data_IF_829959823916
#
_entry.id   IF_829959823916
#
_cell.length_a   1.000
_cell.length_b   1.000
_cell.length_c   1.000
_cell.angle_alpha   90.00
_cell.angle_beta   90.00
_cell.angle_gamma   90.00
#
_symmetry.space_group_name_H-M   'P 1'
#
loop_
_entity.id
_entity.type
_entity.pdbx_description
1 polymer ?
#
# COMPACT_ATOMS: atom_id res chain seq x y z
N UNK A 1 19.87 1.93 -10.83
CA UNK A 1 19.19 3.15 -11.65
C UNK A 1 18.05 2.50 -12.49
N UNK A 2 18.40 1.39 -13.20
CA UNK A 2 17.98 0.93 -14.76
C UNK A 2 16.48 0.95 -14.52
N UNK A 3 16.26 0.45 -13.38
CA UNK A 3 15.00 -0.20 -12.56
C UNK A 3 13.79 1.23 -12.11
N UNK A 4 14.46 1.95 -12.26
CA UNK A 4 13.96 3.67 -11.62
C UNK A 4 14.15 4.82 -12.51
N UNK A 5 14.93 4.74 -13.57
CA UNK A 5 15.33 5.91 -14.31
C UNK A 5 13.93 6.45 -15.00
N UNK A 6 13.29 5.81 -15.59
CA UNK A 6 11.94 5.91 -16.76
C UNK A 6 10.99 5.03 -16.14
N UNK A 7 10.44 5.42 -15.18
CA UNK A 7 9.37 5.05 -13.96
C UNK A 7 9.28 6.25 -13.14
N UNK A 8 8.74 7.46 -13.46
CA UNK A 8 7.53 7.47 -14.75
C UNK A 8 8.97 7.94 -16.24
N UNK A 9 8.23 7.46 -17.11
CA UNK A 9 8.77 7.50 -18.61
C UNK A 9 8.83 8.75 -18.57
N UNK A 10 10.34 8.29 -18.97
CA UNK A 10 11.70 9.51 -19.03
C UNK A 10 12.25 9.55 -20.64
N UNK A 11 12.37 8.32 -20.96
CA UNK A 11 12.66 7.76 -22.01
C UNK A 11 14.25 7.78 -22.43
N UNK A 12 14.70 7.67 -21.23
CA UNK A 12 16.50 7.70 -21.31
C UNK A 12 16.86 6.30 -21.71
N UNK A 13 17.95 6.26 -22.11
CA UNK A 13 18.44 4.95 -23.63
C UNK A 13 19.19 4.09 -22.35
N UNK A 14 19.50 3.37 -22.49
CA UNK A 14 20.77 2.43 -21.40
C UNK A 14 21.56 3.24 -21.79
N UNK A 15 22.19 2.96 -23.22
CA UNK A 15 22.83 3.49 -23.84
C UNK A 15 23.84 5.00 -23.17
N UNK A 16 23.02 5.42 -22.44
CA UNK A 16 23.46 7.18 -22.17
C UNK A 16 24.03 7.22 -20.66
N UNK A 17 23.83 5.95 -20.04
CA UNK A 17 24.05 5.07 -18.84
C UNK A 17 25.46 4.16 -18.80
N UNK A 18 26.27 4.04 -19.51
CA UNK A 18 27.18 3.03 -19.94
C UNK A 18 28.62 3.26 -18.62
N UNK A 19 28.23 4.45 -18.55
CA UNK A 19 29.41 4.49 -16.55
C UNK A 19 28.40 3.90 -15.43
N UNK A 20 29.62 3.18 -14.67
CA UNK A 20 29.37 2.08 -13.95
C UNK A 20 28.67 3.52 -12.91
N UNK A 21 29.07 4.63 -12.28
CA UNK A 21 28.25 6.05 -11.71
C UNK A 21 28.05 7.12 -12.81
N UNK A 22 26.50 7.06 -12.54
CA UNK A 22 25.56 8.18 -13.41
C UNK A 22 26.06 9.60 -13.10
N UNK A 23 27.09 9.93 -14.43
CA UNK A 23 27.51 11.26 -14.90
C UNK A 23 26.53 11.87 -15.54
N UNK A 24 25.73 12.80 -14.62
CA UNK A 24 24.58 13.46 -15.28
C UNK A 24 24.84 14.50 -16.88
N UNK A 25 26.07 15.37 -16.44
CA UNK A 25 27.10 15.94 -17.70
C UNK A 25 27.22 15.17 -19.12
N UNK A 26 27.90 14.18 -18.69
CA UNK A 26 27.68 13.02 -19.53
C UNK A 26 26.13 12.99 -20.21
N UNK A 27 25.15 12.21 -19.59
CA UNK A 27 23.89 12.15 -20.07
C UNK A 27 23.20 13.06 -20.74
N UNK A 28 23.35 14.40 -20.29
CA UNK A 28 23.06 15.33 -21.07
C UNK A 28 23.61 15.40 -22.57
N UNK A 29 24.84 15.69 -22.47
CA UNK A 29 25.38 15.52 -23.41
C UNK A 29 25.52 14.49 -24.82
N UNK A 30 25.11 13.16 -24.15
CA UNK A 30 24.28 12.63 -25.52
C UNK A 30 23.26 12.95 -25.34
N UNK A 31 22.30 13.37 -25.22
CA UNK A 31 21.31 14.59 -25.41
C UNK A 31 20.87 15.60 -26.51
N UNK A 32 22.42 16.14 -26.31
CA UNK A 32 22.47 17.29 -26.90
C UNK A 32 21.62 18.12 -28.11
N UNK A 33 21.23 17.22 -28.98
CA UNK A 33 20.60 17.47 -29.75
C UNK A 33 19.16 17.33 -29.48
N UNK A 34 18.50 17.08 -28.29
CA UNK A 34 17.42 16.82 -28.09
C UNK A 34 17.34 17.90 -26.95
N UNK A 35 16.91 18.79 -27.00
CA UNK A 35 16.62 20.29 -25.70
C UNK A 35 15.49 19.58 -24.74
N UNK A 36 14.85 18.95 -25.05
CA UNK A 36 13.44 17.80 -24.38
C UNK A 36 14.06 17.07 -23.90
N UNK A 37 14.61 16.54 -24.10
CA UNK A 37 15.50 15.87 -23.46
C UNK A 37 16.15 15.85 -22.08
N UNK A 38 17.19 17.12 -22.59
CA UNK A 38 18.07 17.75 -21.57
C UNK A 38 17.22 18.26 -20.39
N UNK A 39 16.02 18.68 -20.83
CA UNK A 39 15.37 19.39 -19.94
C UNK A 39 14.63 18.33 -18.79
N UNK A 40 14.09 17.07 -19.37
CA UNK A 40 14.07 16.34 -18.31
C UNK A 40 14.66 15.49 -18.00
N UNK A 41 16.50 15.36 -18.61
CA UNK A 41 17.35 15.22 -17.15
C UNK A 41 17.57 15.89 -15.77
N UNK A 42 17.58 17.20 -16.56
CA UNK A 42 18.07 18.35 -15.22
C UNK A 42 16.70 18.39 -14.26
N UNK A 43 15.18 17.75 -14.38
CA UNK A 43 14.15 17.57 -13.68
C UNK A 43 14.78 16.56 -13.24
N UNK A 44 15.16 15.56 -13.55
CA UNK A 44 15.37 13.86 -12.69
C UNK A 44 16.66 15.15 -11.90
N UNK A 45 17.75 15.32 -11.91
CA UNK A 45 18.80 15.53 -11.33
C UNK A 45 18.01 16.57 -10.08
N UNK A 46 17.28 17.74 -10.68
CA UNK A 46 16.69 18.78 -9.11
C UNK A 46 16.04 17.84 -8.79
N UNK A 47 15.10 16.87 -9.39
CA UNK A 47 14.16 16.53 -8.10
C UNK A 47 14.94 15.21 -6.81
N UNK A 48 15.95 14.38 -7.51
CA UNK A 48 16.60 13.67 -6.96
C UNK A 48 17.65 14.49 -5.72
N UNK A 49 18.01 16.06 -6.23
CA UNK A 49 18.69 16.48 -5.22
C UNK A 49 17.68 16.99 -4.03
N UNK A 50 16.50 17.54 -4.52
CA UNK A 50 15.35 18.32 -3.69
C UNK A 50 15.08 16.64 -2.61
N UNK A 51 14.80 15.79 -3.32
CA UNK A 51 14.33 14.80 -2.29
C UNK A 51 15.10 14.01 -1.29
N UNK A 52 16.35 14.28 -1.26
CA UNK A 52 17.70 14.19 -0.18
C UNK A 52 17.22 14.74 1.03
N UNK A 53 16.70 15.97 0.94
CA UNK A 53 16.09 16.71 2.06
C UNK A 53 15.06 16.55 2.62
N UNK A 54 14.06 15.86 2.04
CA UNK A 54 12.70 15.82 2.74
C UNK A 54 12.89 14.76 3.63
N UNK A 55 11.58 14.68 4.58
CA UNK A 55 11.12 13.83 5.34
C UNK A 55 10.04 12.19 4.42
N UNK A 56 10.67 11.42 4.85
CA UNK A 56 10.43 9.85 4.35
C UNK A 56 8.92 10.18 4.00
N UNK A 57 8.33 10.41 4.62
CA UNK A 57 6.59 10.62 3.90
C UNK A 57 6.39 11.85 3.17
N UNK A 58 7.17 12.91 3.41
CA UNK A 58 7.11 14.63 2.11
C UNK A 58 7.65 13.69 1.20
N UNK A 59 8.91 13.02 0.91
CA UNK A 59 9.44 12.47 -0.42
C UNK A 59 8.53 11.14 -0.77
N UNK A 60 7.96 10.46 -0.45
CA UNK A 60 6.76 9.97 -0.89
C UNK A 60 5.83 10.66 -2.12
N UNK A 61 5.15 11.69 -0.84
CA UNK A 61 4.55 12.56 -1.57
C UNK A 61 4.79 13.14 -2.92
N UNK A 62 6.27 13.58 -2.65
CA UNK A 62 6.65 14.49 -3.94
C UNK A 62 7.45 13.43 -4.80
N UNK A 63 7.29 11.85 -4.66
CA UNK A 63 7.44 11.42 -5.97
C UNK A 63 6.34 11.22 -7.18
N UNK A 64 4.94 10.95 -5.59
CA UNK A 64 3.80 10.80 -6.48
C UNK A 64 3.63 11.79 -7.19
N UNK A 65 3.12 12.99 -6.51
CA UNK A 65 2.48 14.13 -7.28
C UNK A 65 3.31 14.67 -8.31
N UNK A 66 4.25 15.69 -7.65
CA UNK A 66 5.50 16.45 -8.16
C UNK A 66 6.25 15.62 -9.35
N UNK A 67 6.84 14.59 -9.05
CA UNK A 67 6.79 13.54 -10.21
C UNK A 67 6.32 12.94 -11.32
N UNK A 68 5.12 13.11 -10.67
CA UNK A 68 3.91 12.40 -11.93
C UNK A 68 3.42 10.44 -11.59
N UNK A 69 4.15 10.25 -10.63
CA UNK A 69 4.40 8.72 -10.37
C UNK A 69 2.74 8.16 -9.98
N UNK A 70 2.06 9.16 -9.50
CA UNK A 70 0.52 8.77 -9.52
C UNK A 70 -0.28 8.21 -11.14
N UNK A 71 0.34 9.68 -12.17
CA UNK A 71 0.07 9.35 -13.89
C UNK A 71 0.58 8.27 -14.53
N UNK A 72 1.72 7.90 -13.58
CA UNK A 72 2.54 6.89 -14.11
C UNK A 72 1.58 5.38 -13.96
N UNK A 73 1.12 5.21 -12.95
CA UNK A 73 0.29 3.99 -11.84
C UNK A 73 -0.93 4.22 -12.88
N UNK A 74 -1.63 5.29 -13.06
CA UNK A 74 -2.43 5.43 -13.50
C UNK A 74 -2.99 4.68 -14.98
N UNK A 75 -1.79 5.29 -15.50
CA UNK A 75 -1.51 4.49 -17.59
C UNK A 75 -0.92 2.55 -17.24
N UNK A 76 -0.13 2.62 -16.04
CA UNK A 76 0.13 1.25 -16.05
C UNK A 76 -0.76 -0.14 -15.49
N UNK A 77 -1.77 0.35 -14.59
CA UNK A 77 -2.77 0.14 -14.31
C UNK A 77 -4.03 -0.02 -15.77
N UNK A 78 -3.86 0.71 -16.23
CA UNK A 78 -4.61 0.89 -17.79
C UNK A 78 -4.47 -0.45 -18.46
N UNK A 79 -3.04 -0.40 -18.71
CA UNK A 79 -2.12 -1.34 -19.99
C UNK A 79 -2.47 -2.74 -19.17
N UNK A 80 -2.49 -2.73 -18.12
CA UNK A 80 -2.60 -4.04 -17.04
C UNK A 80 -3.58 -4.82 -16.93
N UNK A 81 -5.17 -4.17 -16.84
CA UNK A 81 -5.82 -4.25 -17.41
C UNK A 81 -6.34 -3.88 -15.63
N UNK A 82 -5.92 -3.41 -14.49
CA UNK A 82 -5.69 -3.66 -13.24
C UNK A 82 -6.87 -2.28 -12.51
N UNK A 83 -7.40 -2.31 -11.48
CA UNK A 83 -7.95 -1.43 -11.12
C UNK A 83 -6.86 -0.35 -10.13
N UNK A 84 -6.96 0.97 -10.48
CA UNK A 84 -5.51 1.82 -10.12
C UNK A 84 -5.92 1.94 -8.64
N UNK A 85 -6.85 1.82 -7.98
CA UNK A 85 -7.59 2.09 -6.50
C UNK A 85 -6.62 0.93 -5.61
N UNK A 86 -6.43 -0.30 -6.40
CA UNK A 86 -5.66 -1.16 -5.76
C UNK A 86 -3.86 -1.00 -5.53
N UNK A 87 -3.28 -0.25 -6.68
CA UNK A 87 -2.11 0.49 -6.41
C UNK A 87 -2.14 1.44 -5.91
N UNK A 88 -3.18 2.42 -5.70
CA UNK A 88 -2.88 3.51 -5.13
C UNK A 88 -2.64 3.69 -3.34
N UNK A 89 -4.00 2.23 -2.95
CA UNK A 89 -3.58 1.68 -1.63
C UNK A 89 -2.53 1.34 -0.86
N UNK A 90 -1.77 0.61 -2.11
CA UNK A 90 -0.40 -0.36 -1.29
C UNK A 90 0.66 1.76 -1.72
N UNK A 91 0.77 2.20 -2.27
CA UNK A 91 1.18 4.00 -2.09
C UNK A 91 0.58 4.40 -0.77
N UNK A 92 -0.44 4.60 -0.66
CA UNK A 92 -1.07 5.03 0.82
C UNK A 92 -0.37 4.19 1.76
N UNK A 93 -0.14 3.23 1.58
CA UNK A 93 0.07 2.28 3.16
C UNK A 93 1.44 2.55 3.00
N UNK A 94 2.53 2.64 2.17
CA UNK A 94 3.84 3.23 1.99
C UNK A 94 4.08 4.30 2.28
N UNK A 95 3.33 5.51 2.21
CA UNK A 95 3.38 6.95 2.50
C UNK A 95 2.99 7.03 3.87
N UNK A 96 2.00 5.90 4.31
CA UNK A 96 1.75 6.19 6.10
C UNK A 96 2.94 5.14 6.96
N UNK A 97 3.43 3.96 6.28
CA UNK A 97 4.65 3.65 6.81
C UNK A 97 5.81 4.25 7.02
N UNK A 98 5.96 5.26 6.61
CA UNK A 98 7.06 6.54 6.42
C UNK A 98 6.76 7.42 7.56
N UNK A 99 5.27 7.89 8.09
CA UNK A 99 5.01 8.33 8.42
C UNK A 99 5.70 8.77 9.94
N UNK A 100 6.44 8.86 10.50
CA UNK A 100 6.65 9.13 11.88
C UNK A 100 8.39 8.83 11.85
N UNK A 101 9.32 8.60 10.72
CA UNK A 101 10.52 8.70 10.35
C UNK A 101 11.10 10.11 9.92
N UNK A 102 12.28 10.72 10.21
CA UNK A 102 12.58 12.04 10.04
C UNK A 102 13.89 11.81 8.86
N UNK A 103 14.30 10.86 8.89
CA UNK A 103 15.21 10.33 7.60
C UNK A 103 15.15 9.06 6.78
N UNK A 104 15.19 8.81 5.78
CA UNK A 104 14.82 7.45 4.98
C UNK A 104 15.80 6.47 5.24
N UNK A 105 17.15 6.62 6.02
CA UNK A 105 17.74 5.40 6.91
C UNK A 105 17.06 5.04 7.78
N UNK A 106 16.64 5.61 8.88
CA UNK A 106 15.77 5.14 10.06
C UNK A 106 14.52 4.36 9.48
N UNK A 107 13.85 5.07 8.22
CA UNK A 107 12.61 4.43 7.77
C UNK A 107 13.15 2.72 6.65
N UNK A 108 14.21 3.11 6.80
CA UNK A 108 14.15 1.35 5.69
C UNK A 108 15.28 0.38 7.03
N UNK A 109 15.86 0.90 8.04
CA UNK A 109 16.43 0.39 8.96
C UNK A 109 15.19 -0.36 9.94
N UNK A 110 14.43 0.01 9.96
CA UNK A 110 12.71 -0.10 10.52
C UNK A 110 12.23 -1.10 10.04
N UNK A 111 12.40 -0.61 8.29
CA UNK A 111 11.48 -2.10 7.49
C UNK A 111 12.27 -3.35 7.49
N UNK A 112 13.58 -3.20 7.31
CA UNK A 112 14.53 -4.40 7.58
C UNK A 112 14.34 -5.27 8.73
N UNK A 113 14.21 -4.63 9.84
CA UNK A 113 13.78 -4.86 11.06
C UNK A 113 12.34 -5.48 11.35
N UNK A 114 11.87 -5.48 10.54
CA UNK A 114 10.80 -5.57 10.63
C UNK A 114 10.51 -7.12 9.62
N UNK A 115 10.83 -6.89 8.79
CA UNK A 115 10.55 -7.89 7.89
C UNK A 115 11.53 -9.13 8.42
N UNK A 116 12.84 -8.79 8.93
CA UNK A 116 13.23 -9.65 10.19
C UNK A 116 12.34 -10.16 11.18
N UNK A 117 11.71 -9.90 11.55
CA UNK A 117 10.82 -10.13 12.44
C UNK A 117 10.02 -11.48 12.16
N UNK A 118 9.46 -10.79 11.22
CA UNK A 118 8.26 -11.73 10.62
C UNK A 118 8.90 -13.11 9.94
N UNK A 119 10.21 -12.72 9.50
CA UNK A 119 10.76 -14.24 9.40
C UNK A 119 11.02 -15.08 10.53
N UNK A 120 11.30 -14.85 11.43
CA UNK A 120 11.21 -15.07 12.46
C UNK A 120 10.15 -15.58 13.24
N UNK A 121 9.45 -15.16 13.58
CA UNK A 121 7.91 -15.42 13.76
C UNK A 121 7.30 -16.56 12.63
N UNK A 122 7.38 -16.64 11.52
CA UNK A 122 7.27 -17.61 10.76
C UNK A 122 7.67 -19.20 10.80
N UNK A 123 9.05 -18.60 11.35
CA UNK A 123 9.24 -20.14 11.88
C UNK A 123 9.39 -20.84 13.35
N UNK A 124 8.82 -19.90 14.00
CA UNK A 124 8.53 -20.43 15.54
C UNK A 124 6.71 -20.30 15.62
N UNK A 125 6.02 -20.58 14.71
CA UNK A 125 5.13 -20.64 14.50
C UNK A 125 4.24 -21.90 15.49
N UNK A 126 5.24 -23.25 15.64
CA UNK A 126 4.85 -24.36 15.88
C UNK A 126 4.61 -24.51 17.66
N UNK A 127 4.87 -23.19 18.19
CA UNK A 127 4.67 -23.74 19.92
C UNK A 127 4.17 -22.12 20.66
N UNK A 128 3.13 -21.75 20.06
CA UNK A 128 2.20 -20.40 20.53
C UNK A 128 0.98 -20.67 20.42
N UNK A 129 0.64 -21.80 21.96
CA UNK A 129 -0.41 -21.79 23.10
C UNK A 129 -1.03 -20.92 23.35
N UNK A 130 -0.66 -19.34 24.09
CA UNK A 130 -0.89 -18.78 24.59
C UNK A 130 -0.76 -17.80 23.59
N UNK A 131 -1.93 -16.59 23.57
CA UNK A 131 -1.72 -15.00 23.14
C UNK A 131 -2.96 -14.53 22.49
N UNK A 132 -2.90 -13.41 21.86
CA UNK A 132 -4.22 -13.18 21.09
C UNK A 132 -3.71 -13.58 18.96
N UNK A 133 -4.79 -14.37 18.83
CA UNK A 133 -4.62 -14.83 17.28
C UNK A 133 -5.24 -14.26 16.34
N UNK A 134 -4.54 -13.78 15.07
CA UNK A 134 -4.87 -12.78 14.32
C UNK A 134 -5.38 -13.95 13.10
N UNK A 135 -6.08 -13.70 12.18
CA UNK A 135 -6.39 -14.80 11.05
C UNK A 135 -7.86 -13.94 10.51
N UNK A 136 -7.42 -14.44 9.31
CA UNK A 136 -8.65 -13.75 8.58
C UNK A 136 -10.23 -14.30 8.65
N UNK A 137 -11.44 -14.12 8.17
CA UNK A 137 -12.45 -14.57 8.53
C UNK A 137 -12.87 -15.75 8.17
N UNK A 138 -12.34 -16.25 6.93
CA UNK A 138 -12.40 -17.92 6.05
C UNK A 138 -11.45 -18.53 6.98
N UNK A 139 -10.02 -18.22 7.72
CA UNK A 139 -9.31 -18.91 8.76
C UNK A 139 -10.35 -19.02 9.61
N UNK A 140 -11.45 -18.53 10.29
CA UNK A 140 -12.11 -18.62 11.56
C UNK A 140 -13.08 -19.84 11.58
N UNK A 141 -12.86 -20.12 10.70
CA UNK A 141 -14.28 -21.09 10.39
C UNK A 141 -13.89 -22.29 11.12
N UNK A 142 -14.67 -22.63 11.94
CA UNK A 142 -14.49 -24.17 12.74
C UNK A 142 -14.09 -23.92 14.24
N UNK A 143 -13.34 -23.14 14.24
CA UNK A 143 -12.71 -22.13 15.56
C UNK A 143 -13.35 -21.03 16.32
N UNK A 144 -13.40 -21.37 17.58
CA UNK A 144 -14.19 -20.79 18.71
C UNK A 144 -13.18 -19.65 19.59
N UNK A 145 -13.78 -18.59 19.99
CA UNK A 145 -13.28 -18.14 21.23
C UNK A 145 -14.20 -16.90 22.00
N UNK A 146 -13.59 -17.22 23.48
CA UNK A 146 -14.01 -16.13 24.29
C UNK A 146 -14.30 -15.07 23.74
N UNK A 147 -13.52 -13.95 23.23
CA UNK A 147 -13.49 -12.87 22.76
C UNK A 147 -13.10 -12.82 21.13
N UNK A 148 -13.80 -12.10 20.62
CA UNK A 148 -13.99 -12.07 18.84
C UNK A 148 -13.90 -10.49 18.44
N UNK A 149 -12.55 -9.99 18.21
CA UNK A 149 -12.73 -8.82 17.54
C UNK A 149 -12.89 -8.71 16.09
N UNK A 150 -13.66 -8.13 15.40
CA UNK A 150 -13.95 -7.94 14.02
C UNK A 150 -13.04 -6.90 13.82
N UNK A 151 -12.03 -6.59 13.10
CA UNK A 151 -11.51 -5.28 12.72
C UNK A 151 -12.04 -4.87 11.32
N UNK A 152 -11.91 -3.50 10.87
CA UNK A 152 -12.44 -3.25 9.54
C UNK A 152 -13.61 -3.32 8.78
N UNK A 153 -14.39 -3.47 10.14
CA UNK A 153 -16.17 -3.28 9.78
C UNK A 153 -16.36 -2.34 8.78
N UNK A 154 -15.49 -1.60 7.64
CA UNK A 154 -16.01 -0.65 6.59
C UNK A 154 -16.07 -1.00 5.61
N UNK A 155 -17.31 -0.16 4.68
CA UNK A 155 -17.50 -0.44 3.24
C UNK A 155 -15.97 -0.64 1.96
N UNK A 156 -16.18 -1.27 1.66
CA UNK A 156 -15.24 -1.39 0.51
C UNK A 156 -13.52 -2.79 0.82
N UNK A 157 -14.08 -2.86 2.59
CA UNK A 157 -13.30 -3.60 3.03
C UNK A 157 -13.83 -5.20 3.39
N UNK A 158 -15.04 -4.80 4.70
CA UNK A 158 -15.97 -5.81 4.72
C UNK A 158 -17.72 -5.36 4.13
N UNK A 159 -18.27 -5.64 3.22
CA UNK A 159 -17.78 -6.61 2.15
C UNK A 159 -16.41 -6.00 1.23
N UNK A 160 -15.70 -6.87 1.16
CA UNK A 160 -14.69 -6.66 0.08
C UNK A 160 -15.13 -6.07 -1.30
N UNK A 161 -14.73 -4.87 -1.63
CA UNK A 161 -15.21 -3.94 -2.67
C UNK A 161 -15.12 -4.69 -4.15
N UNK A 162 -14.39 -5.80 -5.00
CA UNK A 162 -15.12 -7.25 -5.55
C UNK A 162 -16.18 -7.56 -5.58
N UNK A 163 -17.05 -7.42 -4.46
CA UNK A 163 -18.16 -8.42 -4.38
C UNK A 163 -19.37 -7.22 -5.01
N UNK A 164 -19.37 -7.57 -6.36
CA UNK A 164 -20.26 -6.64 -6.77
C UNK A 164 -21.14 -7.15 -7.62
N UNK A 165 -21.62 -8.93 -7.60
CA UNK A 165 -22.93 -9.27 -7.62
C UNK A 165 -23.12 -10.06 -6.71
N UNK A 166 -24.68 -9.98 -6.51
CA UNK A 166 -25.21 -10.62 -5.28
C UNK A 166 -25.03 -11.84 -4.94
N UNK A 167 -24.92 -12.63 -5.78
CA UNK A 167 -23.74 -14.02 -5.44
C UNK A 167 -22.68 -14.01 -4.34
N UNK A 168 -21.80 -13.07 -4.53
CA UNK A 168 -20.76 -12.45 -3.86
C UNK A 168 -20.99 -11.50 -2.48
N UNK A 169 -21.93 -10.82 -2.93
CA UNK A 169 -22.13 -9.88 -1.88
C UNK A 169 -22.72 -11.10 -0.16
N UNK A 170 -23.58 -12.29 -1.10
CA UNK A 170 -24.40 -13.04 -0.28
C UNK A 170 -23.26 -13.96 0.53
N UNK A 171 -22.44 -14.10 -0.35
CA UNK A 171 -20.76 -15.15 0.16
C UNK A 171 -19.94 -14.16 1.61
N UNK A 172 -19.89 -12.94 0.85
CA UNK A 172 -19.16 -12.00 2.37
C UNK A 172 -19.84 -11.56 3.90
N UNK A 173 -21.31 -11.45 3.59
CA UNK A 173 -22.55 -11.24 4.30
C UNK A 173 -22.41 -13.15 5.03
N UNK A 174 -22.46 -13.83 4.64
CA UNK A 174 -22.34 -15.30 5.51
C UNK A 174 -21.07 -15.57 5.69
N UNK A 175 -19.70 -14.97 5.58
CA UNK A 175 -19.01 -14.85 5.88
C UNK A 175 -18.37 -13.77 7.04
N UNK A 176 -19.19 -12.49 6.97
CA UNK A 176 -19.00 -11.59 7.63
C UNK A 176 -20.00 -12.36 9.71
N UNK A 177 -21.21 -13.32 9.08
CA UNK A 177 -21.71 -14.09 10.48
C UNK A 177 -21.58 -15.07 10.94
N UNK A 178 -20.69 -15.81 10.11
CA UNK A 178 -19.41 -16.99 10.44
C UNK A 178 -18.73 -16.29 11.65
N UNK A 179 -17.78 -15.43 11.05
CA UNK A 179 -16.67 -14.61 11.89
C UNK A 179 -17.85 -13.58 13.47
N UNK A 180 -18.71 -13.27 13.23
CA UNK A 180 -19.64 -13.06 14.43
C UNK A 180 -19.96 -14.09 15.35
N UNK A 181 -19.95 -15.48 14.73
CA UNK A 181 -20.87 -16.63 16.05
C UNK A 181 -18.97 -17.55 16.75
N UNK A 182 -17.87 -16.68 16.08
CA UNK A 182 -16.86 -17.54 16.50
C UNK A 182 -16.90 -17.12 18.19
N UNK A 183 -17.48 -15.94 18.20
CA UNK A 183 -17.45 -15.60 19.90
C UNK A 183 -18.51 -16.09 21.04
N UNK A 184 -17.82 -16.86 21.65
CA UNK A 184 -18.69 -17.54 23.07
C UNK A 184 -18.95 -16.84 23.97
N UNK A 185 -18.55 -15.33 24.49
CA UNK A 185 -18.92 -14.19 25.18
C UNK A 185 -18.65 -12.86 25.10
N UNK A 186 -18.11 -12.85 24.22
CA UNK A 186 -18.21 -10.95 23.43
C UNK A 186 -17.42 -10.68 22.35
N UNK A 187 -18.38 -10.34 21.37
CA UNK A 187 -18.34 -9.89 20.37
C UNK A 187 -17.97 -8.34 20.02
N UNK A 188 -16.96 -7.83 19.64
CA UNK A 188 -16.40 -6.25 19.30
C UNK A 188 -16.69 -6.31 17.82
N UNK A 189 -17.27 -5.49 16.92
CA UNK A 189 -16.87 -5.24 15.98
C UNK A 189 -17.14 -3.43 15.63
N UNK A 190 -15.33 -3.40 15.16
CA UNK A 190 -14.49 -2.02 15.04
C UNK A 190 -14.79 -1.98 13.48
N UNK A 191 -15.27 -0.16 13.47
CA UNK A 191 -14.86 0.31 12.14
C UNK A 191 -14.07 1.73 12.19
N UNK A 192 -13.66 2.25 11.53
CA UNK A 192 -12.83 3.43 11.47
C UNK A 192 -13.21 4.63 10.70
N UNK A 193 -13.68 5.97 11.29
CA UNK A 193 -14.30 6.91 10.64
C UNK A 193 -13.22 6.99 9.41
N UNK A 194 -11.78 7.13 9.32
CA UNK A 194 -11.10 7.77 8.42
C UNK A 194 -9.83 6.76 8.38
N UNK A 195 -9.57 6.46 6.68
CA UNK A 195 -8.62 5.71 6.33
C UNK A 195 -7.54 6.95 5.71
N UNK A 196 -6.03 6.64 5.97
CA UNK A 196 -5.45 7.19 4.99
C UNK A 196 -5.48 9.05 4.29
N UNK A 197 -6.42 9.70 5.21
CA UNK A 197 -6.98 11.09 5.23
C UNK A 197 -8.27 11.10 4.12
N UNK A 198 -8.53 9.61 4.04
CA UNK A 198 -10.01 9.92 3.38
C UNK A 198 -11.46 8.85 4.18
N UNK A 199 -12.36 9.68 4.84
CA UNK A 199 -13.55 9.56 5.23
C UNK A 199 -13.89 8.13 4.85
N UNK A 200 -13.90 7.14 5.62
CA UNK A 200 -14.55 5.63 5.75
C UNK A 200 -16.28 5.84 6.12
N UNK A 201 -16.97 4.77 5.35
CA UNK A 201 -18.57 4.30 5.76
C UNK A 201 -18.10 3.09 6.65
N UNK A 202 -19.00 3.26 7.61
CA UNK A 202 -19.50 1.69 7.91
C UNK A 202 -19.85 0.44 7.13
N UNK A 203 -19.83 -0.63 7.30
CA UNK A 203 -20.04 -1.60 6.38
C UNK A 203 -21.51 -1.92 6.88
N UNK A 204 -22.24 -2.27 5.30
CA UNK A 204 -23.53 -2.50 5.59
C UNK A 204 -24.08 -3.36 6.51
N UNK A 205 -23.44 -4.15 6.36
CA UNK A 205 -23.47 -5.30 7.40
C UNK A 205 -23.61 -5.12 8.60
N UNK A 206 -23.40 -4.37 9.27
CA UNK A 206 -23.26 -3.83 10.58
C UNK A 206 -24.64 -3.01 10.66
N UNK A 207 -24.74 -2.16 9.76
CA UNK A 207 -25.92 -1.26 9.48
C UNK A 207 -27.46 -2.35 9.65
N UNK A 208 -27.15 -3.27 8.71
CA UNK A 208 -28.20 -4.32 8.64
C UNK A 208 -28.30 -5.06 10.07
N UNK A 209 -27.43 -5.59 10.84
CA UNK A 209 -27.08 -6.39 12.06
C UNK A 209 -28.51 -5.24 12.99
N UNK A 210 -27.91 -3.74 13.03
CA UNK A 210 -28.00 -2.76 14.11
C UNK A 210 -29.80 -2.48 13.74
N UNK A 211 -30.05 -2.40 12.46
CA UNK A 211 -31.30 -2.46 12.13
C UNK A 211 -31.57 -1.09 11.43
N UNK A 212 -30.80 -0.11 11.28
CA UNK A 212 -30.33 0.70 10.65
C UNK A 212 -29.76 0.65 9.21
N UNK A 213 -31.01 1.16 8.01
CA UNK A 213 -30.96 1.31 7.05
C UNK A 213 -29.94 2.39 6.39
#
# INVERSE_FOLDING_TARGET
ILSVINRPNRYISRDALELPVVNWEAVKSFYQDKGWMVERIEQLEYDLKFLRQLAPAAAVNYIRKAVGYDDYIREYAEYRRMKPEELFEVLDQLAESAAGFKTVEAWFAHMEEYARELKLQARSREKRTEGVSLMTMHSSKGLEYRIVYILDANEGVTPHHKAVLDADMEEERRMFYVAMTRAKERLHVNYVSERYSKKQEVSRFVKEYLGRE
#
